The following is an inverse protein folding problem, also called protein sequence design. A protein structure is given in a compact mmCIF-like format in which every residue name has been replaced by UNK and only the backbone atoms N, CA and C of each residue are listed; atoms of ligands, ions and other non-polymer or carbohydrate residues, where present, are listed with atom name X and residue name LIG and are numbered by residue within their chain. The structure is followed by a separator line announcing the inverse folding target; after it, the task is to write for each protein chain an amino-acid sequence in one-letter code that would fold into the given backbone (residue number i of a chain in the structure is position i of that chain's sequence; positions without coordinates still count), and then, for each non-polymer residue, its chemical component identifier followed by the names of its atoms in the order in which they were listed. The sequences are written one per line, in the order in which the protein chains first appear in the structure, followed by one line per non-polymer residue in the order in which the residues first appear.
data_IF_582967307957
#
_entry.id   IF_582967307957
#
_cell.length_a   1.000
_cell.length_b   1.000
_cell.length_c   1.000
_cell.angle_alpha   90.00
_cell.angle_beta   90.00
_cell.angle_gamma   90.00
#
_symmetry.space_group_name_H-M   'P 1'
#
loop_
_entity.id
_entity.type
_entity.pdbx_description
1 polymer ?
#
# COMPACT_ATOMS: atom_id res chain seq x y z
N UNK A 1 -1.60 28.89 -9.11
CA UNK A 1 -0.49 28.64 -8.46
C UNK A 1 0.97 28.93 -8.72
N UNK A 2 2.07 29.68 -7.72
CA UNK A 2 2.86 30.26 -7.56
C UNK A 2 3.76 29.57 -7.43
N UNK A 3 4.86 28.68 -7.93
CA UNK A 3 5.95 27.96 -7.70
C UNK A 3 7.19 29.04 -7.31
N UNK A 4 7.29 28.33 -6.07
CA UNK A 4 8.13 28.90 -5.29
C UNK A 4 9.25 27.87 -5.24
N UNK A 5 10.58 28.68 -6.29
CA UNK A 5 11.89 27.85 -6.35
C UNK A 5 12.76 28.19 -5.40
N UNK A 6 13.67 27.15 -5.20
CA UNK A 6 14.57 27.02 -3.76
C UNK A 6 15.53 28.20 -3.94
N UNK A 7 15.55 28.24 -5.28
CA UNK A 7 16.83 29.42 -5.42
C UNK A 7 16.74 30.70 -5.19
N UNK A 8 15.59 30.96 -4.68
CA UNK A 8 14.97 32.41 -4.81
C UNK A 8 15.20 33.11 -3.30
N UNK A 9 15.68 31.82 -2.51
CA UNK A 9 15.68 32.03 -0.76
C UNK A 9 17.78 32.40 -1.13
N UNK A 10 18.69 32.51 -1.88
CA UNK A 10 19.89 32.02 -1.89
C UNK A 10 20.06 33.08 -1.29
N UNK A 11 20.09 34.59 -1.60
CA UNK A 11 20.57 35.59 -1.29
C UNK A 11 19.78 36.62 0.03
N UNK A 12 18.97 35.41 0.38
CA UNK A 12 17.99 36.11 1.72
C UNK A 12 18.86 35.11 2.95
N UNK A 13 18.97 36.14 4.07
CA UNK A 13 19.48 35.62 4.95
C UNK A 13 18.50 35.04 5.88
N UNK A 14 17.91 34.19 5.43
CA UNK A 14 17.27 32.89 6.56
C UNK A 14 17.60 31.50 6.55
N UNK A 15 17.39 31.46 8.13
CA UNK A 15 17.89 29.95 8.38
C UNK A 15 17.08 28.91 8.12
N UNK A 16 15.70 29.58 8.21
CA UNK A 16 14.23 28.37 8.15
C UNK A 16 12.95 29.51 7.33
N UNK A 17 12.29 28.34 6.22
CA UNK A 17 11.11 28.89 5.49
C UNK A 17 10.05 27.55 6.38
N UNK A 18 9.70 28.09 7.18
CA UNK A 18 8.29 27.51 7.29
C UNK A 18 6.99 27.85 6.31
N UNK A 19 6.92 26.73 5.47
CA UNK A 19 6.06 26.57 4.61
C UNK A 19 4.94 25.83 4.73
N UNK A 20 3.96 25.93 3.97
CA UNK A 20 2.19 25.50 4.50
C UNK A 20 1.42 25.37 3.24
N UNK A 21 0.56 25.01 2.88
CA UNK A 21 -0.61 24.47 1.65
C UNK A 21 -0.23 23.06 1.29
N UNK A 22 0.61 22.39 1.26
CA UNK A 22 0.72 20.82 0.68
C UNK A 22 0.47 20.17 2.09
N UNK A 23 -0.19 19.40 1.98
CA UNK A 23 -0.39 18.28 2.99
C UNK A 23 -0.75 17.18 3.00
N UNK A 24 0.43 16.72 1.75
CA UNK A 24 0.91 15.21 1.68
C UNK A 24 1.34 14.29 2.72
N UNK A 25 2.54 15.06 3.14
CA UNK A 25 3.84 14.82 3.55
C UNK A 25 4.44 15.68 4.41
N UNK A 26 5.55 15.07 4.99
CA UNK A 26 6.19 16.51 5.60
C UNK A 26 7.93 15.65 5.27
N UNK A 27 7.94 17.74 4.76
CA UNK A 27 9.53 17.57 3.32
C UNK A 27 9.99 18.53 3.97
N UNK A 28 11.47 18.01 3.89
CA UNK A 28 12.52 19.17 4.04
C UNK A 28 13.39 19.39 2.89
N UNK A 29 13.76 20.27 2.57
CA UNK A 29 14.72 21.04 1.75
C UNK A 29 15.94 21.67 2.34
N UNK A 30 17.01 21.31 2.26
CA UNK A 30 18.12 22.62 2.47
C UNK A 30 18.34 23.30 1.38
N UNK A 31 18.04 24.68 2.01
CA UNK A 31 19.14 25.63 0.98
C UNK A 31 20.40 25.41 0.74
N UNK A 32 20.46 26.40 -0.57
CA UNK A 32 22.06 27.01 -0.99
C UNK A 32 22.80 27.56 0.38
N UNK A 33 22.25 28.35 0.90
CA UNK A 33 22.57 29.34 2.16
C UNK A 33 22.53 28.40 3.70
N UNK A 34 22.65 27.51 3.53
CA UNK A 34 22.69 26.46 4.50
C UNK A 34 21.49 26.38 5.32
N UNK A 35 20.45 27.16 5.00
CA UNK A 35 19.09 26.93 6.38
C UNK A 35 18.28 25.82 5.57
N UNK A 36 16.83 25.44 5.81
CA UNK A 36 16.32 24.96 5.54
C UNK A 36 14.48 25.13 5.12
N UNK A 37 14.03 24.59 4.26
CA UNK A 37 12.97 24.71 3.95
C UNK A 37 12.14 23.56 4.39
N UNK A 38 11.10 23.63 4.83
CA UNK A 38 9.88 23.12 5.72
C UNK A 38 8.37 23.22 5.16
N UNK A 39 7.62 21.64 4.49
CA UNK A 39 6.53 21.84 4.42
C UNK A 39 6.23 20.47 6.10
N UNK A 40 5.33 21.11 6.63
CA UNK A 40 4.82 19.80 7.57
C UNK A 40 3.90 18.92 7.07
N UNK A 41 3.25 19.76 5.97
CA UNK A 41 1.55 18.83 5.71
C UNK A 41 1.04 18.72 6.81
N UNK A 42 -0.15 18.59 6.66
CA UNK A 42 -1.35 18.43 7.12
C UNK A 42 -1.22 17.98 8.56
N UNK A 43 -1.95 18.18 9.77
CA UNK A 43 -1.79 17.68 11.02
C UNK A 43 -2.69 16.42 11.24
N UNK A 44 -3.83 16.36 10.32
CA UNK A 44 -4.67 15.33 10.38
C UNK A 44 -4.96 14.82 8.39
N UNK A 45 -5.63 13.82 8.22
CA UNK A 45 -5.58 13.71 6.32
C UNK A 45 -6.88 14.22 6.53
N UNK A 46 -6.84 15.11 5.31
CA UNK A 46 -7.88 15.79 5.23
C UNK A 46 -8.93 14.95 3.79
N UNK A 47 -7.76 14.66 3.22
CA UNK A 47 -8.12 13.91 1.67
C UNK A 47 -7.67 12.02 1.58
N UNK A 48 -8.67 11.18 1.39
CA UNK A 48 -7.97 9.98 1.23
C UNK A 48 -6.51 9.72 0.28
N UNK A 49 -6.22 10.43 -0.37
CA UNK A 49 -4.70 10.80 -0.79
C UNK A 49 -4.30 11.00 0.05
N UNK A 50 -3.80 11.67 1.26
CA UNK A 50 -3.09 11.70 2.13
C UNK A 50 -2.63 10.86 3.36
N UNK A 51 -2.03 9.91 2.89
CA UNK A 51 -1.46 8.42 3.18
C UNK A 51 -0.87 8.61 4.41
N UNK A 52 -0.47 7.56 5.46
CA UNK A 52 0.30 7.59 6.51
C UNK A 52 0.16 8.75 8.15
N UNK A 53 0.82 8.20 8.77
CA UNK A 53 1.09 8.59 10.24
C UNK A 53 1.12 10.10 9.64
N UNK A 54 0.42 11.29 10.56
CA UNK A 54 0.88 12.56 10.49
C UNK A 54 2.04 12.84 11.36
N UNK A 55 2.86 14.38 10.95
CA UNK A 55 3.90 14.47 11.54
C UNK A 55 3.95 16.20 11.51
N UNK A 56 4.30 16.88 12.79
CA UNK A 56 4.91 18.10 12.83
C UNK A 56 6.11 18.48 12.90
N UNK A 57 7.05 19.25 12.28
CA UNK A 57 7.95 19.94 12.65
C UNK A 57 8.23 20.95 13.79
N UNK A 58 9.08 19.73 15.08
CA UNK A 58 9.27 20.49 16.34
C UNK A 58 11.11 21.39 16.01
N UNK A 59 10.90 22.46 16.22
CA UNK A 59 12.49 23.46 16.06
C UNK A 59 12.97 23.52 16.93
N UNK A 60 13.83 23.26 17.08
CA UNK A 60 15.07 24.68 17.78
C UNK A 60 15.90 25.32 17.50
N UNK A 61 16.05 26.49 17.52
CA UNK A 61 16.45 27.52 16.61
C UNK A 61 18.77 27.12 16.88
N UNK A 62 18.79 27.01 15.86
CA UNK A 62 20.28 26.39 15.38
C UNK A 62 20.26 25.21 15.28
N UNK A 63 18.78 24.03 15.39
CA UNK A 63 19.01 22.49 15.05
C UNK A 63 17.85 22.04 13.83
N UNK A 64 18.91 21.36 13.58
CA UNK A 64 17.97 20.81 12.35
C UNK A 64 16.55 20.54 12.40
N UNK A 65 15.15 20.44 11.56
CA UNK A 65 13.80 20.44 11.65
C UNK A 65 14.20 18.96 11.92
N UNK A 66 13.37 18.36 12.84
CA UNK A 66 12.85 16.81 13.49
C UNK A 66 11.24 16.74 13.10
N UNK A 67 11.15 15.33 13.47
CA UNK A 67 9.90 14.85 12.76
C UNK A 67 9.42 14.32 14.04
N UNK A 68 7.81 15.00 14.12
CA UNK A 68 7.23 14.25 15.13
C UNK A 68 6.14 13.76 14.92
N UNK A 69 5.70 12.22 15.42
CA UNK A 69 4.67 11.88 14.77
C UNK A 69 3.34 12.22 15.43
N UNK A 70 2.60 12.46 15.28
CA UNK A 70 1.00 13.13 15.75
C UNK A 70 0.08 11.71 15.74
N UNK A 71 -0.48 11.39 17.18
CA UNK A 71 -1.88 10.68 17.22
C UNK A 71 -2.77 11.02 16.92
N UNK A 72 -3.10 11.21 15.54
CA UNK A 72 -4.19 11.72 14.76
C UNK A 72 -5.00 11.23 13.47
N UNK A 73 -6.31 11.08 13.54
CA UNK A 73 -6.88 10.54 12.04
C UNK A 73 -5.91 11.06 10.92
N UNK A 74 -5.65 10.10 10.04
CA UNK A 74 -4.81 9.97 9.01
C UNK A 74 -5.65 8.64 8.03
N UNK A 75 -5.28 8.38 6.74
CA UNK A 75 -6.00 7.29 6.45
C UNK A 75 -4.24 6.22 5.91
N UNK A 76 -4.24 5.03 5.94
CA UNK A 76 -3.64 4.45 5.43
C UNK A 76 -3.59 3.14 4.47
N UNK A 77 -2.82 2.80 3.48
CA UNK A 77 -3.20 2.39 2.28
C UNK A 77 -2.78 0.68 2.52
N UNK A 78 -3.78 -0.36 2.39
CA UNK A 78 -2.92 -1.45 2.51
C UNK A 78 -3.68 -2.24 1.46
N UNK A 79 -2.37 -2.77 0.64
CA UNK A 79 -2.36 -3.40 -0.52
C UNK A 79 -2.39 -4.76 -0.29
N UNK A 80 -3.32 -6.07 -1.07
CA UNK A 80 -2.67 -7.34 -0.27
C UNK A 80 -2.99 -8.39 -2.13
N UNK A 81 -1.75 -8.70 -2.29
CA UNK A 81 -1.70 -9.74 -3.07
C UNK A 81 -1.65 -10.86 -3.01
N UNK A 82 -2.97 -12.12 -3.34
CA UNK A 82 -2.99 -13.29 -3.21
C UNK A 82 -2.34 -13.95 -4.06
N UNK A 83 -1.73 -14.76 -3.37
CA UNK A 83 -0.50 -15.79 -4.04
C UNK A 83 -1.33 -17.31 -3.74
N UNK A 84 -2.18 -18.19 -4.81
CA UNK A 84 -2.32 -19.30 -4.54
C UNK A 84 -1.27 -20.55 -4.03
N UNK A 85 -0.32 -20.13 -4.47
CA UNK A 85 1.45 -21.05 -4.34
C UNK A 85 2.02 -20.79 -2.91
N UNK A 86 1.69 -19.52 -2.24
CA UNK A 86 2.32 -19.27 -1.20
C UNK A 86 1.56 -20.06 0.21
N UNK A 87 0.36 -21.03 -0.44
CA UNK A 87 -0.08 -21.11 0.80
C UNK A 87 0.00 -20.46 2.31
N UNK A 88 -0.84 -19.35 1.97
CA UNK A 88 -0.83 -18.26 2.96
C UNK A 88 -2.44 -18.08 3.23
N UNK A 89 -2.87 -17.97 4.17
CA UNK A 89 -4.34 -17.89 4.22
C UNK A 89 -4.72 -16.04 4.14
N UNK A 90 -5.53 -16.04 3.85
CA UNK A 90 -5.78 -14.58 3.03
C UNK A 90 -6.54 -13.83 4.62
N UNK A 91 -6.91 -14.62 4.94
CA UNK A 91 -7.84 -14.24 6.34
C UNK A 91 -7.00 -13.86 7.30
N UNK A 92 -5.63 -14.44 7.77
CA UNK A 92 -4.70 -13.95 8.61
C UNK A 92 -3.74 -13.11 7.82
N UNK A 93 -3.23 -12.98 6.84
CA UNK A 93 -2.63 -11.92 5.79
C UNK A 93 -3.34 -10.19 6.94
N UNK A 94 -4.30 -10.18 6.38
CA UNK A 94 -5.88 -9.07 6.47
C UNK A 94 -5.20 -9.43 8.15
N UNK A 95 -5.94 -9.61 8.95
CA UNK A 95 -5.85 -9.89 10.49
C UNK A 95 -4.64 -9.26 10.62
N UNK A 96 -3.34 -9.88 10.57
CA UNK A 96 -2.03 -9.09 11.14
C UNK A 96 -1.66 -7.81 10.61
N UNK A 97 -2.67 -7.52 9.26
CA UNK A 97 -2.19 -5.94 8.64
C UNK A 97 -2.66 -4.97 9.62
N UNK A 98 -4.14 -5.31 10.35
CA UNK A 98 -5.02 -4.35 10.61
C UNK A 98 -4.52 -4.14 12.17
N UNK A 99 -4.13 -5.23 12.66
CA UNK A 99 -3.54 -5.29 13.77
C UNK A 99 -2.19 -4.44 14.33
N UNK A 100 -1.31 -4.43 13.04
CA UNK A 100 -0.41 -3.30 13.11
C UNK A 100 -1.10 -2.06 13.21
N UNK A 101 -2.27 -1.81 12.76
CA UNK A 101 -2.50 -0.61 12.32
C UNK A 101 -2.43 0.86 13.46
N UNK A 102 -1.77 1.79 13.78
CA UNK A 102 -2.07 2.48 14.48
C UNK A 102 -4.07 2.83 14.91
N UNK A 103 -4.05 3.26 16.02
CA UNK A 103 -5.21 3.37 16.40
C UNK A 103 -6.31 4.46 15.88
N UNK A 104 -5.17 5.08 15.33
CA UNK A 104 -6.03 6.74 14.53
C UNK A 104 -6.14 6.72 13.07
N UNK A 105 -5.65 5.37 12.60
CA UNK A 105 -5.83 4.79 11.02
C UNK A 105 -7.10 4.19 10.98
N UNK A 106 -7.66 4.80 9.60
CA UNK A 106 -8.65 4.55 8.60
C UNK A 106 -8.11 3.80 7.48
N UNK A 107 -8.36 3.04 7.47
CA UNK A 107 -8.15 1.93 5.94
C UNK A 107 -8.59 2.07 4.62
N UNK A 108 -7.90 2.05 3.96
CA UNK A 108 -8.12 1.92 2.49
C UNK A 108 -7.41 0.56 1.92
N UNK A 109 -8.30 -0.39 1.89
CA UNK A 109 -7.95 -2.04 1.64
C UNK A 109 -8.38 -2.11 0.41
N UNK A 110 -7.23 -2.68 0.06
CA UNK A 110 -7.28 -3.33 -1.70
C UNK A 110 -6.63 -4.86 -1.77
N UNK A 111 -7.46 -5.43 -1.81
CA UNK A 111 -7.09 -7.40 -1.92
C UNK A 111 -7.63 -7.63 -2.97
N UNK A 112 -6.39 -8.19 -3.89
CA UNK A 112 -6.45 -8.48 -5.46
C UNK A 112 -6.01 -9.56 -5.30
N UNK A 113 -5.83 -10.05 -6.97
CA UNK A 113 -5.22 -11.87 -6.89
C UNK A 113 -6.07 -13.07 -7.33
N UNK A 114 -5.09 -13.83 -6.69
CA UNK A 114 -6.29 -15.15 -6.54
C UNK A 114 -6.26 -16.45 -5.56
N UNK A 115 -6.94 -17.23 -5.40
CA UNK A 115 -7.08 -18.12 -4.37
C UNK A 115 -7.82 -19.17 -4.78
N UNK A 116 -7.35 -20.41 -4.08
CA UNK A 116 -7.37 -21.81 -4.16
C UNK A 116 -8.50 -22.25 -3.19
N UNK A 117 -9.91 -22.03 -3.78
CA UNK A 117 -10.68 -22.29 -2.26
C UNK A 117 -11.04 -23.40 -1.87
N UNK A 118 -10.66 -24.62 -2.89
CA UNK A 118 -10.44 -25.94 -2.33
C UNK A 118 -9.27 -26.09 -1.60
N UNK A 119 -7.64 -25.74 -1.99
CA UNK A 119 -6.90 -25.92 -0.68
C UNK A 119 -6.78 -25.19 0.37
N UNK A 120 -7.84 -24.08 0.46
CA UNK A 120 -8.07 -23.32 1.91
C UNK A 120 -9.76 -23.53 2.51
N UNK A 121 -10.53 -24.25 2.07
CA UNK A 121 -12.02 -24.99 2.47
C UNK A 121 -12.64 -23.97 2.16
N UNK A 122 -12.46 -22.86 1.45
CA UNK A 122 -13.60 -21.63 1.48
C UNK A 122 -13.79 -20.92 0.43
N UNK A 123 -14.97 -20.89 0.15
CA UNK A 123 -15.38 -19.78 -1.11
C UNK A 123 -14.81 -18.31 -1.02
N UNK A 124 -14.98 -17.82 -2.18
CA UNK A 124 -14.81 -16.60 -2.59
C UNK A 124 -16.14 -15.83 -1.49
N UNK A 125 -16.73 -16.17 -1.52
CA UNK A 125 -18.35 -15.23 -0.54
C UNK A 125 -17.70 -15.54 0.83
N UNK A 126 -17.10 -16.34 0.87
CA UNK A 126 -16.76 -16.97 2.68
C UNK A 126 -15.67 -15.61 3.30
N UNK A 127 -14.41 -16.11 2.18
CA UNK A 127 -13.36 -14.88 2.25
C UNK A 127 -13.58 -13.66 2.84
N UNK A 128 -14.45 -13.21 1.59
CA UNK A 128 -15.33 -11.81 1.63
C UNK A 128 -16.01 -11.43 2.98
N UNK A 129 -16.83 -12.03 3.01
CA UNK A 129 -17.23 -12.26 4.51
C UNK A 129 -16.78 -11.63 5.66
N UNK A 130 -15.25 -12.87 5.62
CA UNK A 130 -14.73 -12.92 6.71
C UNK A 130 -13.45 -11.50 6.23
N UNK A 131 -13.66 -10.85 5.53
CA UNK A 131 -12.90 -9.94 5.52
C UNK A 131 -13.58 -8.29 5.42
N UNK A 132 -14.82 -8.59 5.17
CA UNK A 132 -16.09 -7.35 5.74
C UNK A 132 -16.09 -7.45 6.88
N UNK A 133 -16.20 -8.28 8.18
CA UNK A 133 -15.98 -8.10 9.68
C UNK A 133 -14.74 -7.91 10.17
N UNK A 134 -13.44 -8.27 9.63
CA UNK A 134 -12.09 -7.57 10.21
C UNK A 134 -11.86 -6.22 9.73
N UNK A 135 -12.37 -5.71 8.36
CA UNK A 135 -12.41 -4.39 8.13
C UNK A 135 -13.55 -3.44 8.34
N UNK A 136 -14.40 -4.06 9.24
CA UNK A 136 -15.96 -3.12 9.28
C UNK A 136 -15.74 -1.78 9.79
N UNK A 137 -15.06 -1.62 11.04
CA UNK A 137 -15.23 -0.34 11.26
C UNK A 137 -14.49 0.80 11.31
N UNK A 138 -12.89 0.17 10.87
CA UNK A 138 -12.05 1.09 10.56
C UNK A 138 -11.50 1.21 9.30
N UNK A 139 -12.46 0.63 8.35
CA UNK A 139 -12.26 0.81 6.10
C UNK A 139 -13.24 1.49 6.01
N UNK A 140 -12.28 2.99 5.12
CA UNK A 140 -12.91 4.01 4.30
C UNK A 140 -13.55 3.56 3.03
N UNK A 141 -12.79 2.40 2.29
CA UNK A 141 -12.88 2.05 1.32
C UNK A 141 -12.15 0.78 0.93
N UNK A 142 -12.72 0.03 0.38
CA UNK A 142 -12.75 -1.67 0.04
C UNK A 142 -12.86 -2.07 -1.67
N UNK A 143 -11.20 -2.23 -1.90
CA UNK A 143 -11.66 -3.17 -3.01
C UNK A 143 -11.00 -3.93 -3.82
N UNK A 144 -11.88 -5.35 -3.45
CA UNK A 144 -11.30 -6.78 -3.62
C UNK A 144 -12.04 -6.80 -4.78
N UNK A 145 -10.50 -7.17 -5.56
CA UNK A 145 -10.39 -8.29 -6.90
C UNK A 145 -10.12 -9.39 -7.04
N UNK A 146 -10.07 -10.50 -6.10
CA UNK A 146 -9.26 -11.81 -6.15
C UNK A 146 -10.58 -12.55 -6.74
N UNK A 147 -10.26 -13.58 -7.54
CA UNK A 147 -10.95 -14.63 -7.66
C UNK A 147 -9.90 -16.32 -7.78
N UNK A 148 -10.99 -17.67 -7.23
CA UNK A 148 -10.98 -18.78 -7.19
C UNK A 148 -10.67 -19.18 -8.54
N UNK A 149 -9.12 -20.26 -8.42
CA UNK A 149 -8.50 -20.35 -9.51
C UNK A 149 -8.66 -22.13 -9.23
N UNK A 150 -9.55 -22.18 -8.67
CA UNK A 150 -9.15 -23.89 -8.24
C UNK A 150 -9.46 -24.95 -9.46
N UNK A 151 -10.38 -24.48 -10.69
CA UNK A 151 -10.50 -25.19 -11.67
C UNK A 151 -9.56 -25.36 -12.35
N UNK A 152 -9.01 -23.92 -12.73
CA UNK A 152 -7.61 -23.81 -13.47
C UNK A 152 -6.52 -24.68 -12.74
N UNK A 153 -6.22 -24.21 -11.81
CA UNK A 153 -5.16 -25.20 -11.28
C UNK A 153 -5.20 -26.74 -11.18
N UNK A 154 -6.35 -27.18 -11.06
CA UNK A 154 -6.61 -28.65 -11.53
C UNK A 154 -6.74 -29.08 -12.94
N UNK A 155 -6.63 -28.30 -13.71
CA UNK A 155 -6.46 -28.49 -15.20
C UNK A 155 -4.95 -28.86 -15.92
N UNK A 156 -5.07 -29.70 -16.46
CA UNK A 156 -4.03 -30.25 -16.97
C UNK A 156 -3.28 -29.95 -18.14
N UNK A 157 -3.77 -29.12 -18.90
CA UNK A 157 -2.48 -27.89 -19.52
C UNK A 157 -2.23 -27.44 -18.40
N UNK A 158 -2.78 -26.68 -17.32
CA UNK A 158 -2.08 -25.48 -16.40
C UNK A 158 -0.91 -26.33 -15.85
N UNK A 159 -0.96 -27.48 -15.18
CA UNK A 159 -0.39 -28.33 -14.67
C UNK A 159 0.99 -28.68 -15.16
N UNK A 160 1.07 -29.22 -16.58
CA UNK A 160 1.41 -29.32 -17.99
C UNK A 160 2.72 -27.98 -18.27
N UNK A 161 1.98 -26.78 -17.80
CA UNK A 161 3.06 -25.68 -18.01
C UNK A 161 3.79 -25.05 -16.67
N UNK A 162 3.02 -25.37 -15.65
CA UNK A 162 3.43 -25.21 -14.03
C UNK A 162 4.84 -26.17 -14.20
N UNK A 163 4.48 -27.41 -14.87
CA UNK A 163 6.17 -28.36 -14.76
C UNK A 163 7.49 -27.89 -15.73
N UNK A 164 6.78 -26.85 -16.83
CA UNK A 164 7.53 -26.64 -18.00
C UNK A 164 8.28 -25.51 -17.70
N UNK A 165 7.26 -24.35 -16.71
CA UNK A 165 8.24 -23.08 -16.03
C UNK A 165 8.81 -23.67 -14.79
N UNK A 166 8.93 -24.26 -14.25
CA UNK A 166 9.62 -24.73 -12.99
C UNK A 166 10.86 -26.12 -14.00
N UNK A 167 10.96 -25.85 -14.24
CA UNK A 167 12.35 -26.49 -15.20
C UNK A 167 13.30 -25.18 -15.95
N UNK A 168 12.92 -24.03 -15.95
CA UNK A 168 13.38 -23.04 -16.73
C UNK A 168 13.87 -22.36 -15.38
N UNK A 169 14.91 -21.86 -15.85
CA UNK A 169 16.15 -20.60 -14.87
C UNK A 169 15.52 -19.56 -15.23
N UNK A 170 14.52 -19.36 -15.06
CA UNK A 170 14.16 -17.90 -14.49
C UNK A 170 13.67 -17.45 -13.12
N UNK A 171 13.98 -16.38 -12.87
CA UNK A 171 13.94 -15.61 -11.60
C UNK A 171 12.21 -15.83 -11.02
N UNK A 172 12.15 -15.97 -9.81
CA UNK A 172 10.94 -15.86 -9.02
C UNK A 172 9.86 -14.88 -9.37
N UNK A 173 10.05 -13.85 -10.26
CA UNK A 173 9.58 -12.48 -10.44
C UNK A 173 8.84 -13.06 -11.84
N UNK A 174 9.21 -13.25 -12.69
CA UNK A 174 9.53 -13.21 -13.94
C UNK A 174 8.28 -15.24 -14.10
N UNK A 175 8.68 -15.81 -13.25
CA UNK A 175 7.85 -16.96 -13.37
C UNK A 175 6.17 -16.49 -12.64
N UNK A 176 6.69 -15.90 -11.47
CA UNK A 176 4.94 -15.13 -11.32
C UNK A 176 4.35 -14.71 -12.05
N UNK A 177 4.93 -13.71 -12.82
CA UNK A 177 4.32 -13.14 -13.73
C UNK A 177 3.74 -13.92 -14.46
N UNK A 178 4.55 -14.69 -15.47
CA UNK A 178 4.23 -16.04 -16.44
C UNK A 178 2.55 -16.65 -15.77
N UNK A 179 2.63 -16.57 -14.74
CA UNK A 179 1.61 -17.22 -13.88
C UNK A 179 0.67 -16.72 -13.77
N UNK A 180 0.29 -15.60 -13.76
CA UNK A 180 -0.85 -14.67 -13.56
C UNK A 180 -0.95 -14.18 -14.93
N UNK A 181 -0.29 -14.19 -16.07
CA UNK A 181 -1.01 -14.52 -17.19
C UNK A 181 -1.23 -15.48 -17.54
N UNK A 182 -0.88 -16.54 -17.83
CA UNK A 182 -1.68 -17.85 -17.73
C UNK A 182 -2.86 -17.69 -17.20
N UNK A 183 -2.75 -17.81 -16.23
CA UNK A 183 -4.15 -17.69 -14.86
C UNK A 183 -5.56 -16.99 -15.76
N UNK A 184 -5.12 -16.20 -15.88
CA UNK A 184 -5.88 -14.48 -16.84
C UNK A 184 -6.40 -14.88 -17.80
N UNK A 185 -5.17 -15.64 -18.96
CA UNK A 185 -5.75 -16.13 -20.20
C UNK A 185 -6.86 -17.60 -20.05
N UNK A 186 -6.71 -18.13 -19.23
CA UNK A 186 -7.10 -19.42 -18.70
C UNK A 186 -8.94 -19.15 -18.07
N UNK A 187 -8.46 -18.18 -17.46
CA UNK A 187 -10.07 -17.44 -16.97
C UNK A 187 -11.05 -17.08 -18.04
N UNK A 188 -10.48 -16.60 -19.15
CA UNK A 188 -11.44 -15.53 -20.07
C UNK A 188 -11.63 -17.01 -21.19
N UNK A 189 -11.24 -17.88 -21.06
CA UNK A 189 -11.31 -18.79 -21.86
C UNK A 189 -12.60 -20.02 -21.19
N UNK A 190 -12.66 -20.11 -20.12
CA UNK A 190 -14.07 -20.21 -19.22
C UNK A 190 -14.62 -19.71 -19.00
N UNK A 191 -14.78 -18.55 -18.52
CA UNK A 191 -16.21 -17.84 -18.98
C UNK A 191 -17.00 -17.37 -20.27
#
# INVERSE_FOLDING_TARGET
YMPVKLSYFKDIKVDYVLAGHFHSSFDVWRLENGGYFVYPGSPISITKREKGQRKVNIFEVGRPPQEYLLETPHFEEIIIDLDPFKGQDPVEIIEKEFNRLHKEATVILSVKGFINGKALGMSETEIMGKIEEIASERCAERHCEFRDIHAIIEDDLFKSFLRKLEQKEYDEEKKRQMREIAIRAMMQAVS
#
